data_IF_229133744027
#
_entry.id   IF_229133744027
#
_cell.length_a   1.000
_cell.length_b   1.000
_cell.length_c   1.000
_cell.angle_alpha   90.00
_cell.angle_beta   90.00
_cell.angle_gamma   90.00
#
_symmetry.space_group_name_H-M   'P 1'
#
loop_
_entity.id
_entity.type
_entity.pdbx_description
1 polymer ?
#
# COMPACT_ATOMS: atom_id res chain seq x y z
N UNK A 1 -10.72 0.62 16.33
CA UNK A 1 -10.40 0.86 15.21
C UNK A 1 -9.54 1.72 14.66
N UNK A 2 -8.39 1.99 15.94
CA UNK A 2 -7.01 2.49 15.55
C UNK A 2 -6.05 1.02 14.50
N UNK A 3 -6.47 0.25 15.52
CA UNK A 3 -5.46 -1.05 14.60
C UNK A 3 -5.56 -1.03 13.17
N UNK A 4 -6.99 -1.10 12.79
CA UNK A 4 -7.43 -1.61 10.95
C UNK A 4 -6.26 -0.15 10.52
N UNK A 5 -6.27 1.06 11.38
CA UNK A 5 -5.22 2.13 10.56
C UNK A 5 -3.96 1.80 10.79
N UNK A 6 -3.39 0.90 10.98
CA UNK A 6 -1.75 0.78 11.01
C UNK A 6 -1.44 -0.12 9.82
N UNK A 7 -2.25 -0.85 9.02
CA UNK A 7 -2.38 -1.60 8.27
C UNK A 7 -3.62 -1.27 7.05
N UNK A 8 -3.38 -0.19 6.68
CA UNK A 8 -3.98 0.42 5.48
C UNK A 8 -3.56 -0.13 4.26
N UNK A 9 -4.93 -0.52 3.24
CA UNK A 9 -5.12 -1.46 2.51
C UNK A 9 -4.82 -2.63 2.38
N UNK A 10 -4.24 -3.47 3.64
CA UNK A 10 -4.69 -4.79 4.16
C UNK A 10 -6.02 -5.23 4.51
N UNK A 11 -6.36 -6.22 3.59
CA UNK A 11 -7.73 -7.13 3.78
C UNK A 11 -7.65 -8.34 5.22
N UNK A 12 -8.88 -7.72 5.94
CA UNK A 12 -8.94 -8.70 6.81
C UNK A 12 -10.13 -9.50 7.15
N UNK A 13 -10.29 -10.68 7.68
CA UNK A 13 -11.52 -11.55 8.15
C UNK A 13 -12.28 -10.83 9.43
N UNK A 14 -13.42 -11.18 9.70
CA UNK A 14 -14.05 -10.62 10.63
C UNK A 14 -13.68 -11.49 12.03
N UNK A 15 -12.61 -13.02 11.90
CA UNK A 15 -12.19 -13.77 12.85
C UNK A 15 -10.35 -12.43 13.53
N UNK A 16 -10.46 -12.26 12.42
CA UNK A 16 -8.87 -11.62 12.66
C UNK A 16 -9.08 -10.67 13.77
N UNK A 17 -10.40 -9.91 13.29
CA UNK A 17 -10.76 -8.36 14.86
C UNK A 17 -11.16 -9.09 15.70
N UNK A 18 -11.81 -9.68 15.72
CA UNK A 18 -12.20 -11.14 16.75
C UNK A 18 -10.96 -11.69 17.68
N UNK A 19 -9.80 -12.16 16.84
CA UNK A 19 -8.85 -12.20 17.50
C UNK A 19 -7.86 -11.52 18.26
N UNK A 20 -7.89 -10.68 17.67
CA UNK A 20 -6.77 -9.28 18.42
C UNK A 20 -7.59 -8.63 19.19
N UNK A 21 -8.62 -8.71 19.37
CA UNK A 21 -9.77 -8.16 21.01
C UNK A 21 -9.14 -9.37 21.57
N UNK A 22 -9.68 -10.77 21.47
CA UNK A 22 -9.61 -11.32 22.43
C UNK A 22 -7.40 -11.70 23.14
N UNK A 23 -6.51 -10.91 22.56
CA UNK A 23 -4.99 -11.08 22.79
C UNK A 23 -5.18 -9.33 23.43
N UNK A 24 -5.74 -8.38 23.22
CA UNK A 24 -5.95 -7.01 23.60
C UNK A 24 -6.72 -6.76 24.85
N UNK A 25 -7.39 -7.83 25.67
CA UNK A 25 -8.50 -7.53 26.78
C UNK A 25 -7.81 -7.64 27.69
N UNK A 26 -7.83 -6.86 28.93
CA UNK A 26 -7.00 -6.79 30.18
C UNK A 26 -7.77 -7.93 31.17
N UNK A 27 -9.53 -7.84 30.67
CA UNK A 27 -9.65 -8.57 31.63
C UNK A 27 -10.14 -10.08 31.45
N UNK A 28 -9.06 -11.16 32.14
CA UNK A 28 -9.74 -12.35 31.38
C UNK A 28 -11.01 -13.12 31.68
N UNK A 29 -12.04 -12.49 32.29
CA UNK A 29 -13.55 -12.86 32.61
C UNK A 29 -14.37 -12.21 31.39
N UNK A 30 -13.84 -11.16 30.60
CA UNK A 30 -14.41 -11.01 29.36
C UNK A 30 -13.69 -12.02 27.87
N UNK A 31 -13.02 -13.18 28.25
CA UNK A 31 -12.97 -13.75 27.66
C UNK A 31 -14.18 -15.45 27.54
N UNK A 32 -14.88 -15.17 27.67
CA UNK A 32 -16.13 -15.85 28.27
C UNK A 32 -17.15 -15.85 26.45
N UNK A 33 -17.71 -17.36 26.18
CA UNK A 33 -18.24 -17.62 24.99
C UNK A 33 -19.40 -16.55 24.58
N UNK A 34 -20.57 -15.88 25.58
CA UNK A 34 -21.31 -14.86 25.71
C UNK A 34 -20.41 -13.82 25.46
N UNK A 35 -19.25 -13.18 26.09
CA UNK A 35 -18.77 -11.98 25.49
C UNK A 35 -18.25 -11.83 24.34
N UNK A 36 -17.18 -13.39 23.81
CA UNK A 36 -17.23 -13.22 22.66
C UNK A 36 -18.43 -12.73 21.27
N UNK A 37 -19.66 -13.70 21.56
CA UNK A 37 -20.36 -13.70 20.81
C UNK A 37 -20.85 -12.39 20.56
N UNK A 38 -20.91 -11.49 21.99
CA UNK A 38 -21.46 -10.59 21.75
C UNK A 38 -20.69 -9.01 20.77
N UNK A 39 -19.24 -9.53 20.70
CA UNK A 39 -18.46 -8.76 20.18
C UNK A 39 -18.73 -9.29 19.26
N UNK A 40 -18.50 -10.20 18.60
CA UNK A 40 -18.59 -10.83 17.20
C UNK A 40 -19.82 -9.89 16.55
N UNK A 41 -21.07 -10.37 17.13
CA UNK A 41 -22.33 -9.41 17.03
C UNK A 41 -22.16 -7.85 16.71
N UNK A 42 -21.53 -7.32 17.71
CA UNK A 42 -21.95 -6.02 17.19
C UNK A 42 -20.45 -5.62 16.54
N UNK A 43 -19.33 -6.37 16.08
CA UNK A 43 -18.60 -6.25 15.01
C UNK A 43 -18.74 -6.18 14.02
N UNK A 44 -19.81 -7.82 13.29
CA UNK A 44 -20.51 -7.83 12.12
C UNK A 44 -21.33 -6.70 12.02
N UNK A 45 -21.85 -5.80 12.49
CA UNK A 45 -22.89 -4.78 12.96
C UNK A 45 -22.25 -3.04 12.27
N UNK A 46 -21.11 -3.35 12.75
CA UNK A 46 -20.29 -1.74 12.53
C UNK A 46 -19.67 -2.16 11.56
N UNK A 47 -19.05 -3.30 11.12
CA UNK A 47 -18.54 -3.79 9.34
C UNK A 47 -19.39 -3.34 8.61
N UNK A 48 -20.85 -4.01 8.75
CA UNK A 48 -21.74 -4.14 7.71
C UNK A 48 -22.85 -2.50 7.40
N UNK A 49 -22.40 -1.74 8.44
CA UNK A 49 -23.10 -0.36 8.74
C UNK A 49 -21.82 0.80 7.93
N UNK A 50 -20.56 0.19 7.94
CA UNK A 50 -19.82 0.37 7.41
C UNK A 50 -18.94 0.61 5.76
N UNK A 51 -19.57 -0.36 5.08
CA UNK A 51 -20.16 -1.73 4.25
C UNK A 51 -20.83 -0.59 3.37
N UNK A 52 -22.28 -0.45 3.92
CA UNK A 52 -22.94 0.25 3.06
C UNK A 52 -23.09 1.67 3.08
N UNK A 53 -22.36 2.28 3.95
CA UNK A 53 -21.94 3.86 3.91
C UNK A 53 -20.63 3.79 3.03
N UNK A 54 -20.36 3.10 2.51
CA UNK A 54 -18.50 2.66 1.53
C UNK A 54 -17.43 3.59 2.31
N UNK A 55 -17.64 3.40 3.73
CA UNK A 55 -16.17 3.40 4.59
C UNK A 55 -15.54 2.20 4.61
N UNK A 56 -15.69 0.94 4.40
CA UNK A 56 -14.85 -0.19 4.30
C UNK A 56 -15.24 -0.63 2.89
N UNK A 57 -14.43 -0.94 2.08
CA UNK A 57 -14.00 -1.74 1.00
C UNK A 57 -14.18 -3.16 1.02
N UNK A 58 -15.00 -4.00 0.43
CA UNK A 58 -15.12 -5.54 0.31
C UNK A 58 -14.47 -5.60 -0.48
N UNK A 59 -14.12 -7.01 -0.43
CA UNK A 59 -14.06 -8.07 -1.90
C UNK A 59 -14.15 -9.64 -1.56
N UNK A 60 -14.61 -10.75 -2.66
CA UNK A 60 -15.03 -11.68 -2.57
C UNK A 60 -13.68 -12.57 -2.72
N UNK A 61 -12.49 -12.00 -3.18
CA UNK A 61 -11.15 -12.81 -3.21
C UNK A 61 -10.08 -11.31 -3.08
N UNK A 62 -9.17 -11.83 -2.66
CA UNK A 62 -7.83 -11.30 -1.95
C UNK A 62 -6.80 -11.51 -3.52
N UNK A 63 -6.52 -10.18 -4.33
CA UNK A 63 -5.47 -10.62 -4.84
C UNK A 63 -4.20 -10.54 -4.28
N UNK A 64 -3.39 -11.27 -4.86
CA UNK A 64 -2.08 -11.81 -4.16
C UNK A 64 -1.01 -10.77 -4.42
N UNK A 65 -0.54 -9.91 -3.57
CA UNK A 65 0.15 -8.73 -3.38
C UNK A 65 1.34 -9.40 -2.59
N UNK A 66 2.96 -9.00 -4.09
CA UNK A 66 4.00 -9.24 -3.50
C UNK A 66 5.17 -7.80 -3.16
N UNK A 67 5.59 -8.49 -1.87
CA UNK A 67 6.18 -7.01 -1.25
C UNK A 67 7.34 -7.09 -1.49
N UNK A 68 8.17 -5.98 -1.84
CA UNK A 68 9.50 -5.47 -1.75
C UNK A 68 10.17 -6.28 -0.71
N UNK A 69 10.99 -7.46 -1.70
CA UNK A 69 12.14 -8.58 -0.83
C UNK A 69 13.57 -8.15 -2.10
N UNK A 70 14.46 -7.38 -0.83
CA UNK A 70 15.98 -7.76 -1.60
C UNK A 70 16.27 -9.00 -2.77
N UNK A 71 16.92 -8.84 -3.57
CA UNK A 71 17.58 -9.52 -4.27
C UNK A 71 16.29 -10.42 -5.15
N UNK A 72 14.96 -10.15 -4.59
CA UNK A 72 13.86 -11.38 -5.03
C UNK A 72 12.84 -10.83 -5.79
N UNK A 73 12.47 -10.01 -5.52
CA UNK A 73 11.59 -8.52 -6.76
C UNK A 73 11.99 -8.09 -7.84
N UNK A 74 11.27 -7.83 -8.77
CA UNK A 74 11.50 -6.86 -9.73
C UNK A 74 9.88 -6.18 -10.14
N UNK A 75 9.99 -4.90 -10.98
CA UNK A 75 8.71 -4.86 -12.23
C UNK A 75 9.30 -4.89 -13.27
N UNK A 76 8.36 -5.78 -13.85
CA UNK A 76 8.35 -6.33 -15.31
C UNK A 76 8.58 -4.78 -16.47
N UNK A 77 8.83 -5.42 -17.56
CA UNK A 77 9.04 -3.86 -18.08
C UNK A 77 7.96 -3.39 -19.12
N UNK A 78 6.76 -4.48 -19.55
CA UNK A 78 5.90 -4.12 -19.67
C UNK A 78 4.41 -2.77 -18.56
N UNK A 79 4.98 -2.95 -16.99
CA UNK A 79 4.37 -2.40 -15.85
C UNK A 79 5.49 -0.82 -15.98
N UNK A 80 6.20 -1.27 -16.36
CA UNK A 80 7.31 0.10 -16.20
C UNK A 80 6.97 1.06 -17.26
N UNK A 81 7.27 0.22 -18.37
CA UNK A 81 6.30 0.96 -19.51
C UNK A 81 4.85 1.61 -18.97
N UNK A 82 4.36 0.58 -19.04
CA UNK A 82 2.38 1.68 -18.78
C UNK A 82 2.81 2.83 -17.80
N UNK A 83 3.69 2.69 -16.51
CA UNK A 83 3.44 3.79 -15.30
C UNK A 83 4.30 4.75 -16.27
N UNK A 84 5.31 4.72 -17.27
CA UNK A 84 6.10 5.71 -17.91
C UNK A 84 5.21 6.22 -18.76
N UNK A 85 4.46 5.48 -19.73
CA UNK A 85 2.72 6.21 -20.62
C UNK A 85 2.06 7.17 -19.81
N UNK A 86 1.54 6.82 -18.50
CA UNK A 86 1.10 7.07 -17.62
C UNK A 86 0.85 8.56 -17.05
N UNK A 87 2.37 8.61 -16.49
CA UNK A 87 2.95 9.70 -15.34
C UNK A 87 3.72 10.71 -16.10
N UNK A 88 4.74 10.46 -17.21
CA UNK A 88 5.79 10.80 -18.00
C UNK A 88 5.23 11.39 -19.31
N UNK A 89 4.48 10.29 -19.77
CA UNK A 89 4.80 10.58 -21.25
C UNK A 89 3.32 11.01 -21.89
N UNK A 90 2.41 10.53 -23.30
CA UNK A 90 1.85 10.90 -23.82
C UNK A 90 0.59 11.03 -22.68
N UNK A 91 0.07 9.67 -22.21
CA UNK A 91 -0.95 9.94 -21.30
C UNK A 91 -0.69 10.71 -19.93
N UNK A 92 -0.40 11.59 -19.66
CA UNK A 92 0.24 12.56 -18.43
C UNK A 92 -1.32 13.13 -18.08
N UNK A 93 -1.60 13.62 -17.06
CA UNK A 93 -3.17 13.73 -16.86
C UNK A 93 -4.24 13.99 -17.93
N UNK A 94 -4.19 12.78 -18.75
CA UNK A 94 -5.31 12.12 -19.32
C UNK A 94 -5.91 10.93 -18.78
N UNK A 95 -5.00 9.87 -18.65
CA UNK A 95 -5.40 8.77 -18.20
C UNK A 95 -5.01 8.35 -16.87
N UNK A 96 -5.99 7.78 -16.14
CA UNK A 96 -5.34 7.54 -14.73
C UNK A 96 -5.11 6.02 -13.88
N UNK A 97 -4.09 6.11 -13.25
CA UNK A 97 -3.20 4.83 -12.69
C UNK A 97 -4.20 4.25 -12.21
N UNK A 98 -4.21 2.78 -12.13
CA UNK A 98 -5.28 2.07 -11.29
C UNK A 98 -4.30 0.92 -10.84
N UNK A 99 -4.29 0.55 -9.33
CA UNK A 99 -3.46 -1.06 -8.53
C UNK A 99 -4.46 -1.82 -9.44
N UNK A 100 -4.01 -3.25 -8.16
CA UNK A 100 -4.65 -4.33 -9.17
C UNK A 100 -6.17 -4.85 -8.78
N UNK A 101 -6.57 -4.00 -8.01
CA UNK A 101 -8.13 -4.15 -7.52
C UNK A 101 -8.76 -3.38 -8.28
N UNK A 102 -8.14 -2.35 -9.32
CA UNK A 102 -8.49 -1.35 -10.30
C UNK A 102 -9.42 -0.20 -9.18
N UNK A 103 -8.51 0.38 -8.47
CA UNK A 103 -8.62 1.35 -7.71
C UNK A 103 -7.53 2.52 -8.19
N UNK A 104 -8.45 3.55 -8.43
CA UNK A 104 -7.82 4.75 -9.15
C UNK A 104 -6.56 5.29 -8.41
N UNK A 105 -5.03 5.93 -8.78
CA UNK A 105 -3.84 6.01 -7.75
C UNK A 105 -3.94 7.21 -8.69
N UNK A 106 -3.94 8.15 -7.92
CA UNK A 106 -3.52 10.07 -7.88
C UNK A 106 -1.98 10.05 -6.93
N UNK A 107 -1.64 9.59 -6.01
CA UNK A 107 0.26 9.81 -5.58
C UNK A 107 0.99 9.67 -6.14
N UNK A 108 1.18 9.17 -7.44
CA UNK A 108 1.99 8.57 -8.71
C UNK A 108 2.73 9.61 -8.95
N UNK A 109 3.89 10.12 -9.07
CA UNK A 109 5.19 11.21 -9.59
C UNK A 109 5.85 10.54 -10.18
N UNK A 110 6.49 11.75 -11.22
CA UNK A 110 8.02 11.36 -11.85
C UNK A 110 9.05 10.63 -11.15
N UNK A 111 9.34 11.01 -10.21
CA UNK A 111 10.26 10.01 -9.41
C UNK A 111 10.20 8.54 -9.14
N UNK A 112 8.54 8.41 -8.78
CA UNK A 112 8.55 6.57 -8.99
C UNK A 112 8.59 6.17 -9.99
N UNK A 113 8.40 6.55 -10.81
CA UNK A 113 8.71 6.29 -12.36
C UNK A 113 10.66 5.60 -12.63
N UNK A 114 11.27 6.83 -11.83
CA UNK A 114 12.88 6.46 -11.86
C UNK A 114 12.79 4.95 -10.86
N UNK A 115 12.37 5.21 -9.91
CA UNK A 115 12.46 3.91 -8.76
C UNK A 115 12.13 2.49 -9.53
N UNK A 116 10.94 2.89 -10.37
CA UNK A 116 10.48 1.99 -10.77
C UNK A 116 11.61 1.17 -12.37
N UNK A 117 12.27 2.29 -13.06
CA UNK A 117 13.14 1.80 -13.57
C UNK A 117 14.31 0.96 -13.02
N UNK A 118 14.53 1.42 -11.56
CA UNK A 118 15.77 1.15 -11.26
C UNK A 118 15.53 -0.50 -10.57
N UNK A 119 14.34 -0.37 -10.29
CA UNK A 119 13.81 -1.65 -9.50
C UNK A 119 12.87 -2.94 -10.87
N UNK A 120 14.18 -2.41 -12.38
CA UNK A 120 13.78 -3.08 -14.03
C UNK A 120 14.08 -4.68 -13.17
N UNK A 121 15.10 -5.00 -12.38
CA UNK A 121 15.91 -6.57 -12.31
C UNK A 121 15.80 -6.43 -10.52
N UNK A 122 16.46 -7.04 -9.45
CA UNK A 122 16.28 -7.98 -8.63
C UNK A 122 17.45 -6.83 -7.88
N UNK A 123 17.21 -6.39 -6.78
CA UNK A 123 18.21 -5.45 -6.23
C UNK A 123 17.77 -5.72 -4.53
N UNK A 124 19.44 -4.87 -4.01
CA UNK A 124 18.97 -4.78 -2.29
C UNK A 124 18.34 -3.12 -2.12
N UNK A 125 17.74 -3.01 -0.87
CA UNK A 125 17.24 -1.81 -0.94
C UNK A 125 18.27 -0.67 -1.05
N UNK A 126 19.73 -0.91 -0.72
CA UNK A 126 20.98 -0.35 -0.53
C UNK A 126 21.34 0.18 -1.75
N UNK A 127 20.88 -1.00 -2.71
CA UNK A 127 21.66 -0.63 -4.00
C UNK A 127 20.53 0.16 -4.85
N UNK A 128 19.26 0.03 -4.54
CA UNK A 128 18.67 0.80 -5.43
C UNK A 128 18.56 2.51 -4.87
N UNK A 129 18.66 2.57 -3.61
CA UNK A 129 18.89 3.90 -2.65
C UNK A 129 19.97 4.59 -3.55
N UNK A 130 21.09 3.68 -3.59
CA UNK A 130 22.45 4.70 -3.87
C UNK A 130 22.18 4.90 -5.85
N UNK A 131 21.25 4.02 -6.45
CA UNK A 131 20.90 4.65 -7.52
C UNK A 131 20.08 5.80 -8.10
N UNK A 132 19.33 6.21 -6.75
CA UNK A 132 18.12 7.17 -6.77
C UNK A 132 19.12 8.26 -6.32
N UNK A 133 19.90 8.21 -5.90
CA UNK A 133 21.03 9.55 -5.03
C UNK A 133 21.32 10.36 -6.41
N UNK A 134 21.64 9.88 -7.59
CA UNK A 134 21.72 10.38 -9.31
C UNK A 134 20.67 11.46 -9.28
N UNK A 135 19.22 11.29 -8.66
CA UNK A 135 18.00 11.93 -8.71
C UNK A 135 17.93 13.09 -8.20
N UNK A 136 17.59 14.05 -8.49
CA UNK A 136 17.27 15.21 -7.64
C UNK A 136 15.74 15.29 -7.21
N UNK A 137 15.48 15.14 -5.96
CA UNK A 137 14.17 14.71 -5.62
C UNK A 137 13.41 15.85 -4.47
N UNK A 138 12.57 16.39 -5.47
CA UNK A 138 12.00 17.86 -4.14
C UNK A 138 10.39 16.80 -3.33
N UNK A 139 10.14 17.82 -2.23
CA UNK A 139 8.92 17.61 -1.82
C UNK A 139 8.09 18.83 -1.95
N UNK A 140 7.28 19.13 -2.06
CA UNK A 140 6.26 20.15 -1.53
C UNK A 140 5.78 19.85 -0.02
N UNK A 141 6.12 21.24 0.25
CA UNK A 141 5.58 21.02 1.82
C UNK A 141 4.33 21.98 2.04
N UNK A 142 3.74 21.54 2.77
CA UNK A 142 2.26 22.18 3.12
C UNK A 142 2.14 23.84 2.74
N UNK A 143 3.20 24.40 3.36
CA UNK A 143 3.46 25.88 2.56
C UNK A 143 3.66 26.40 1.66
N UNK A 144 3.68 24.93 0.55
CA UNK A 144 3.88 25.17 -0.86
C UNK A 144 5.62 25.79 -0.93
N UNK A 145 6.21 25.51 -0.12
CA UNK A 145 8.09 25.59 -0.14
C UNK A 145 8.47 24.35 -0.57
N UNK A 146 9.42 24.36 -1.33
CA UNK A 146 10.03 23.07 -1.86
C UNK A 146 11.52 23.05 -1.28
N UNK A 147 10.98 21.78 -0.52
CA UNK A 147 12.21 21.02 -0.21
C UNK A 147 12.85 19.75 -0.59
N UNK A 148 14.31 20.00 -0.74
CA UNK A 148 15.04 18.43 -1.31
C UNK A 148 15.10 17.67 -0.02
N UNK A 149 14.80 16.50 -0.43
CA UNK A 149 14.95 14.80 0.07
C UNK A 149 15.79 14.08 -0.14
N UNK A 150 16.03 13.23 0.51
CA UNK A 150 16.97 12.34 0.30
C UNK A 150 16.57 10.91 -0.28
N UNK A 151 17.67 10.16 -0.88
CA UNK A 151 16.65 9.00 -1.78
C UNK A 151 16.22 8.06 -0.32
N UNK A 152 16.99 7.86 0.39
CA UNK A 152 16.76 6.54 2.05
C UNK A 152 15.37 7.67 2.76
N UNK A 153 15.07 8.78 1.95
CA UNK A 153 13.53 9.28 2.97
C UNK A 153 12.84 9.22 1.69
N UNK A 154 12.72 9.22 0.37
CA UNK A 154 11.78 8.58 -0.67
C UNK A 154 11.63 7.17 -1.02
N UNK A 155 12.50 6.78 -1.06
CA UNK A 155 12.91 5.28 -1.33
C UNK A 155 11.58 4.44 -0.76
N UNK A 156 11.60 4.04 0.69
CA UNK A 156 10.46 3.13 1.30
C UNK A 156 9.01 4.25 1.13
N UNK A 157 9.09 5.56 1.02
CA UNK A 157 8.01 5.70 0.34
C UNK A 157 7.14 5.24 -0.94
N UNK A 158 7.85 5.46 -2.00
CA UNK A 158 8.09 4.74 -3.09
C UNK A 158 7.55 3.61 -2.97
N UNK A 159 8.39 2.94 -2.27
CA UNK A 159 8.20 0.86 -1.92
C UNK A 159 6.58 0.91 -1.46
N UNK A 160 6.44 1.71 -0.84
CA UNK A 160 4.82 1.73 -0.23
C UNK A 160 3.61 1.85 -1.26
N UNK A 161 4.16 2.62 -2.14
CA UNK A 161 2.92 3.14 -3.01
C UNK A 161 3.07 1.69 -4.18
N UNK A 162 4.27 1.43 -4.56
CA UNK A 162 4.97 0.11 -5.59
C UNK A 162 4.02 -0.98 -5.08
N UNK A 163 4.09 -1.77 -3.79
CA UNK A 163 3.54 -2.62 -3.50
C UNK A 163 2.00 -2.37 -3.50
N UNK A 164 1.21 -0.72 -2.77
CA UNK A 164 0.02 -1.31 -3.04
C UNK A 164 -0.91 -1.10 -4.72
N UNK A 165 0.57 -0.31 -5.30
CA UNK A 165 -0.20 -1.00 -7.24
C UNK A 165 0.13 -2.32 -7.45
N UNK A 166 0.86 -3.26 -7.12
CA UNK A 166 0.45 -4.91 -6.87
C UNK A 166 1.42 -5.36 -8.14
N UNK A 167 2.70 -4.41 -8.50
CA UNK A 167 3.59 -4.80 -9.91
C UNK A 167 4.42 -5.30 -9.67
N UNK A 168 5.10 -5.80 -8.36
CA UNK A 168 6.14 -6.92 -8.04
C UNK A 168 5.79 -7.96 -8.90
N UNK A 169 7.24 -8.58 -9.07
CA UNK A 169 7.01 -10.18 -9.71
C UNK A 169 8.13 -10.84 -9.16
N UNK A 170 8.00 -12.27 -8.76
CA UNK A 170 9.52 -12.60 -7.86
C UNK A 170 10.45 -13.06 -9.59
N UNK A 171 11.60 -13.39 -9.07
CA UNK A 171 12.29 -13.59 -10.41
C UNK A 171 12.31 -15.60 -10.20
#
# INVERSE_FOLDING_TARGET
>A
MLHLMETPNKSFKIQDGVKYWKENIQDENDKTEEKINEVTVNLRKFILNSMINGKIKFYCSENETIPFEDNEVYIPEKFRNYLKTLIVGEGAGIIGIANSRNEIINDMNDVDVVVVDILAEPKTKEQAIKELENTKIYRTMQNGERVQITAEEYFPESITKLEYLGYFTKK
#
